data_IF_848789348097
#
_entry.id   IF_848789348097
#
_cell.length_a   1.000
_cell.length_b   1.000
_cell.length_c   1.000
_cell.angle_alpha   90.00
_cell.angle_beta   90.00
_cell.angle_gamma   90.00
#
_symmetry.space_group_name_H-M   'P 1'
#
loop_
_entity.id
_entity.type
_entity.pdbx_description
1 polymer ?
#
# COMPACT_ATOMS: atom_id res chain seq x y z
N UNK A 1 48.62 -26.98 -46.49
CA UNK A 1 48.70 -26.22 -45.85
C UNK A 1 47.38 -25.79 -45.72
N UNK A 2 46.74 -26.43 -44.40
CA UNK A 2 45.28 -26.36 -43.73
C UNK A 2 45.40 -24.57 -42.94
N UNK A 3 44.47 -24.21 -43.60
CA UNK A 3 44.02 -22.81 -42.50
C UNK A 3 43.16 -23.17 -41.23
N UNK A 4 43.50 -23.00 -40.66
CA UNK A 4 42.10 -23.07 -39.19
C UNK A 4 41.88 -21.42 -38.82
N UNK A 5 40.23 -22.63 -38.84
CA UNK A 5 39.84 -20.97 -38.76
C UNK A 5 39.35 -20.81 -37.28
N UNK A 6 39.53 -19.42 -37.16
CA UNK A 6 39.41 -19.35 -35.53
C UNK A 6 37.94 -19.57 -35.05
N UNK A 7 37.06 -19.74 -33.74
CA UNK A 7 35.85 -19.43 -33.41
C UNK A 7 35.58 -18.35 -33.21
N UNK A 8 34.90 -17.41 -33.36
CA UNK A 8 34.20 -16.35 -33.20
C UNK A 8 33.72 -16.30 -31.72
N UNK A 9 34.21 -15.72 -30.92
CA UNK A 9 33.64 -15.66 -29.38
C UNK A 9 32.77 -14.71 -29.30
N UNK A 10 31.53 -15.58 -29.31
CA UNK A 10 30.32 -14.72 -29.62
C UNK A 10 30.12 -13.50 -27.73
N UNK A 11 29.72 -12.86 -28.34
CA UNK A 11 30.26 -11.73 -26.97
C UNK A 11 29.07 -12.55 -26.10
N UNK A 12 29.25 -11.48 -24.29
CA UNK A 12 28.03 -12.36 -23.45
C UNK A 12 26.66 -11.65 -23.71
N UNK A 13 25.75 -11.86 -23.68
CA UNK A 13 24.12 -11.45 -24.04
C UNK A 13 24.26 -10.48 -22.94
N UNK A 14 23.72 -9.45 -22.81
CA UNK A 14 23.47 -8.42 -22.06
C UNK A 14 22.60 -8.73 -21.09
N UNK A 15 22.09 -8.25 -19.46
CA UNK A 15 20.52 -9.23 -19.07
C UNK A 15 19.53 -8.31 -19.46
N UNK A 16 18.80 -8.99 -19.97
CA UNK A 16 17.40 -8.30 -20.27
C UNK A 16 17.29 -7.30 -18.89
N UNK A 17 17.09 -6.02 -19.26
CA UNK A 17 16.74 -5.08 -17.72
C UNK A 17 15.04 -5.08 -18.16
N UNK A 18 14.22 -6.13 -17.23
CA UNK A 18 12.91 -6.02 -17.02
C UNK A 18 12.47 -4.65 -17.28
N UNK A 19 11.13 -4.51 -18.02
CA UNK A 19 10.66 -3.22 -18.39
C UNK A 19 10.20 -3.08 -17.38
N UNK A 20 10.04 -1.70 -16.40
CA UNK A 20 9.71 -0.92 -15.21
C UNK A 20 8.05 -1.22 -15.70
N UNK A 21 6.87 -1.98 -14.64
CA UNK A 21 5.72 -1.87 -15.39
C UNK A 21 5.31 -0.40 -15.41
N UNK A 22 4.28 -0.26 -16.82
CA UNK A 22 4.18 1.00 -16.95
C UNK A 22 2.36 1.09 -16.87
N UNK A 23 1.26 1.92 -15.85
CA UNK A 23 0.48 2.42 -15.42
C UNK A 23 -0.10 3.58 -16.23
N UNK A 24 -0.94 3.67 -17.41
CA UNK A 24 -1.62 4.83 -17.90
C UNK A 24 -2.86 5.40 -16.74
N UNK A 25 -2.52 6.55 -16.68
CA UNK A 25 -3.95 7.42 -15.80
C UNK A 25 -5.09 6.98 -16.38
N UNK A 26 -5.97 6.62 -15.46
CA UNK A 26 -7.39 5.67 -15.36
C UNK A 26 -8.31 5.87 -14.62
N UNK A 27 -9.73 6.36 -14.47
CA UNK A 27 -10.63 6.37 -13.37
C UNK A 27 -10.76 5.07 -12.77
N UNK A 28 -10.13 4.25 -13.40
CA UNK A 28 -10.52 2.42 -13.37
C UNK A 28 -9.40 2.07 -12.84
N UNK A 29 -8.69 2.71 -12.52
CA UNK A 29 -6.90 2.24 -11.56
C UNK A 29 -7.05 2.45 -9.94
N UNK A 30 -6.61 1.51 -9.19
CA UNK A 30 -7.50 1.29 -7.53
C UNK A 30 -5.89 1.84 -6.77
N UNK A 31 -6.05 2.95 -5.48
CA UNK A 31 -5.09 3.38 -5.02
C UNK A 31 -5.23 2.68 -3.65
N UNK A 32 -4.60 2.14 -3.03
CA UNK A 32 -3.97 0.95 -2.04
C UNK A 32 -3.31 2.11 -1.23
N UNK A 33 -3.28 1.86 0.52
CA UNK A 33 -2.95 2.71 0.99
C UNK A 33 -2.75 1.78 2.89
N UNK A 34 -2.06 2.09 3.30
CA UNK A 34 -1.67 1.55 4.73
C UNK A 34 -1.23 2.82 5.48
N UNK A 35 -1.66 2.45 6.88
CA UNK A 35 -1.24 3.95 7.41
C UNK A 35 -0.86 3.19 9.31
N UNK A 36 0.64 3.35 9.64
CA UNK A 36 0.57 3.51 11.17
C UNK A 36 0.73 4.69 11.51
N UNK A 37 0.17 4.64 12.32
CA UNK A 37 -0.33 5.31 13.71
C UNK A 37 0.12 5.49 14.75
N UNK A 38 0.53 6.45 15.82
CA UNK A 38 0.63 6.28 17.33
C UNK A 38 -0.51 5.66 18.31
N UNK A 39 -1.54 5.51 17.46
CA UNK A 39 -2.80 4.50 18.48
C UNK A 39 -4.09 5.31 16.86
N UNK A 40 -5.35 4.51 17.91
CA UNK A 40 -7.10 4.66 17.34
C UNK A 40 -7.04 5.73 16.85
N UNK A 41 -7.11 7.08 17.45
CA UNK A 41 -7.94 8.01 17.85
C UNK A 41 -7.52 8.97 17.35
N UNK A 42 -7.85 9.35 16.23
CA UNK A 42 -7.09 10.74 15.07
C UNK A 42 -7.03 12.00 15.96
N UNK A 43 -7.72 11.76 17.15
CA UNK A 43 -8.16 13.34 17.98
C UNK A 43 -6.54 13.85 18.85
N UNK A 44 -6.48 12.37 19.42
CA UNK A 44 -5.17 12.29 20.28
C UNK A 44 -3.66 11.97 19.60
N UNK A 45 -3.76 10.99 18.40
CA UNK A 45 -2.94 10.25 17.40
C UNK A 45 -2.60 10.99 16.69
N UNK A 46 -1.17 10.31 15.89
CA UNK A 46 -0.93 10.43 14.91
C UNK A 46 -0.31 9.80 13.98
N UNK A 47 -0.34 10.27 12.60
CA UNK A 47 0.25 9.57 11.13
C UNK A 47 1.68 9.16 11.54
N UNK A 48 2.70 7.92 11.41
CA UNK A 48 4.04 8.11 11.69
C UNK A 48 5.02 7.00 10.14
N UNK A 49 4.28 6.51 9.64
CA UNK A 49 4.27 6.22 8.64
C UNK A 49 3.12 5.82 7.68
N UNK A 50 3.32 6.19 6.04
CA UNK A 50 1.89 5.86 4.84
C UNK A 50 2.50 5.50 4.32
N UNK A 51 2.05 4.63 3.43
CA UNK A 51 2.28 3.87 2.13
C UNK A 51 1.24 3.90 1.26
N UNK A 52 1.93 3.43 -0.43
CA UNK A 52 0.93 3.74 -1.44
C UNK A 52 1.54 3.06 -1.92
N UNK A 53 0.05 2.56 -3.10
CA UNK A 53 0.48 1.13 -4.26
C UNK A 53 -0.93 1.89 -5.07
N UNK A 54 -0.48 1.86 -6.01
CA UNK A 54 -1.54 2.03 -7.57
C UNK A 54 -1.40 0.71 -8.57
N UNK A 55 -2.49 0.27 -8.45
CA UNK A 55 -3.04 -1.01 -9.46
C UNK A 55 -3.69 -0.58 -10.74
N UNK A 56 -3.75 -1.17 -11.71
CA UNK A 56 -5.03 -1.40 -12.55
C UNK A 56 -6.15 -1.91 -11.74
N UNK A 57 -7.49 -2.22 -12.55
CA UNK A 57 -8.72 -2.20 -12.30
C UNK A 57 -8.50 -4.11 -12.06
N UNK A 58 -7.60 -4.74 -12.42
CA UNK A 58 -7.33 -6.74 -12.46
C UNK A 58 -6.32 -6.68 -11.32
N UNK A 59 -5.98 -5.50 -10.53
CA UNK A 59 -5.03 -5.74 -9.26
C UNK A 59 -3.84 -5.97 -10.09
N UNK A 60 -3.43 -5.75 -11.52
CA UNK A 60 -1.99 -5.62 -12.01
C UNK A 60 -2.22 -4.25 -13.14
N UNK A 61 -0.89 -4.12 -13.38
CA UNK A 61 0.20 -3.83 -13.10
C UNK A 61 0.25 -3.15 -11.27
N UNK A 62 0.93 -3.99 -10.19
CA UNK A 62 0.94 -2.95 -9.10
C UNK A 62 2.62 -2.11 -9.53
N UNK A 63 1.93 -0.52 -9.25
CA UNK A 63 3.08 0.78 -9.11
C UNK A 63 2.99 1.07 -7.81
N UNK A 64 4.68 0.78 -7.29
CA UNK A 64 5.13 1.00 -5.35
C UNK A 64 4.86 2.63 -5.42
N UNK A 65 4.66 3.36 -4.75
CA UNK A 65 4.64 4.24 -4.36
C UNK A 65 5.62 4.83 -3.58
N UNK A 66 6.09 6.23 -2.83
CA UNK A 66 6.13 6.52 -1.54
C UNK A 66 5.96 6.40 -0.61
N UNK A 67 6.92 5.40 0.54
CA UNK A 67 6.94 5.02 1.50
C UNK A 67 7.76 6.20 2.45
N UNK A 68 6.25 6.90 3.08
CA UNK A 68 6.75 8.25 3.66
C UNK A 68 6.76 8.19 5.37
N UNK A 69 8.02 8.24 6.76
CA UNK A 69 8.07 8.18 7.81
C UNK A 69 8.16 9.96 7.91
N UNK A 70 6.68 10.09 8.65
CA UNK A 70 6.79 11.07 9.08
C UNK A 70 7.13 11.32 10.44
N UNK A 71 7.65 12.69 10.94
CA UNK A 71 8.84 13.13 12.18
C UNK A 71 7.03 13.61 13.56
N UNK A 72 7.43 13.07 14.46
CA UNK A 72 6.34 13.31 15.49
C UNK A 72 7.77 13.63 16.80
N UNK A 73 7.35 14.18 17.29
CA UNK A 73 8.02 15.21 18.74
C UNK A 73 7.90 13.85 19.81
N UNK A 74 9.19 13.20 20.06
CA UNK A 74 8.92 12.54 21.42
C UNK A 74 7.94 12.46 22.35
N UNK A 75 7.33 13.61 22.60
CA UNK A 75 6.38 13.25 23.83
C UNK A 75 4.71 12.70 23.48
N UNK A 76 4.55 12.92 21.94
CA UNK A 76 3.85 12.09 21.06
C UNK A 76 3.84 10.39 20.97
N UNK A 77 5.37 10.42 20.84
CA UNK A 77 5.74 8.72 20.79
C UNK A 77 5.85 8.36 22.23
N UNK A 78 6.14 9.03 23.27
CA UNK A 78 6.38 8.60 24.59
C UNK A 78 4.83 8.21 25.22
N UNK A 79 3.93 9.48 24.72
CA UNK A 79 2.06 8.92 25.08
C UNK A 79 1.59 7.81 24.29
N UNK A 80 2.36 7.20 23.46
CA UNK A 80 1.98 5.77 22.73
C UNK A 80 1.63 4.71 23.84
N UNK A 81 0.56 3.60 23.33
CA UNK A 81 0.11 2.77 24.52
C UNK A 81 1.46 1.71 24.40
N UNK A 82 1.28 0.76 25.46
CA UNK A 82 2.17 -0.58 25.10
C UNK A 82 2.23 -1.29 24.30
N UNK A 83 1.16 -1.82 23.81
CA UNK A 83 1.01 -1.94 22.14
C UNK A 83 1.63 -1.43 21.19
N UNK A 84 1.69 -0.64 20.81
CA UNK A 84 2.02 0.47 19.62
C UNK A 84 3.42 0.68 19.68
N UNK A 85 3.89 0.93 20.93
CA UNK A 85 5.50 0.95 21.39
C UNK A 85 6.37 -0.28 21.57
N UNK A 86 5.92 -1.51 21.77
CA UNK A 86 6.15 -2.94 21.52
C UNK A 86 6.45 -2.93 20.12
N UNK A 87 5.05 -2.91 19.50
CA UNK A 87 5.23 -2.92 17.76
C UNK A 87 6.14 -1.93 16.49
N UNK A 88 5.89 -1.09 17.43
CA UNK A 88 6.87 0.09 16.06
C UNK A 88 8.53 0.44 16.78
N UNK A 89 8.31 0.07 17.89
CA UNK A 89 9.83 -0.10 18.82
C UNK A 89 10.74 -1.71 17.68
N UNK A 90 10.06 -2.57 17.52
CA UNK A 90 10.45 -4.18 17.18
C UNK A 90 10.39 -4.01 15.65
N UNK A 91 9.60 -2.82 14.68
CA UNK A 91 9.92 -3.10 13.59
C UNK A 91 10.97 -1.69 13.19
N UNK A 92 11.36 -0.78 14.59
CA UNK A 92 12.79 0.08 14.13
C UNK A 92 11.55 1.42 13.78
N UNK A 93 10.71 1.37 13.50
CA UNK A 93 9.66 2.70 13.01
C UNK A 93 9.98 3.72 13.77
N UNK A 94 10.11 4.11 14.94
CA UNK A 94 10.39 5.00 16.30
C UNK A 94 11.56 5.67 15.87
N UNK A 95 12.56 4.80 15.59
CA UNK A 95 14.03 5.17 15.60
C UNK A 95 13.75 6.46 14.17
N UNK A 96 13.08 5.31 13.24
CA UNK A 96 13.14 6.08 11.97
C UNK A 96 12.39 7.25 11.72
N UNK A 97 10.99 7.79 12.88
CA UNK A 97 10.21 8.77 12.83
C UNK A 97 11.16 9.92 13.72
N UNK A 98 11.80 9.45 14.49
CA UNK A 98 12.55 10.06 15.40
C UNK A 98 13.91 11.04 14.36
N UNK A 99 13.75 10.22 13.65
CA UNK A 99 15.25 10.54 12.43
C UNK A 99 14.94 11.45 11.80
N UNK A 100 13.35 11.67 11.19
CA UNK A 100 12.71 11.80 9.90
C UNK A 100 12.46 13.09 10.19
N UNK A 101 12.34 14.08 9.21
CA UNK A 101 12.24 15.66 9.20
C UNK A 101 11.06 16.30 8.55
N UNK A 102 10.68 14.80 7.99
CA UNK A 102 9.38 15.25 7.17
C UNK A 102 7.82 15.44 7.79
N UNK A 103 7.61 16.66 7.69
CA UNK A 103 5.54 16.56 8.13
C UNK A 103 4.86 16.13 7.45
N UNK A 104 3.48 16.19 8.31
CA UNK A 104 2.19 15.55 7.25
C UNK A 104 2.07 16.52 5.89
N UNK A 105 2.18 18.26 6.21
CA UNK A 105 2.18 18.91 5.25
C UNK A 105 2.46 18.51 3.79
N UNK A 106 3.79 18.40 3.99
CA UNK A 106 5.25 17.57 2.85
C UNK A 106 4.40 16.57 2.46
N UNK A 107 4.51 15.40 3.17
CA UNK A 107 3.95 14.23 2.91
C UNK A 107 3.11 14.15 2.03
N UNK A 108 2.13 14.99 2.49
CA UNK A 108 0.44 15.12 1.37
C UNK A 108 0.73 15.56 0.13
N UNK A 109 2.08 16.19 0.20
CA UNK A 109 1.86 16.79 -0.94
C UNK A 109 2.99 15.77 -2.16
N UNK A 110 3.32 15.14 -1.55
CA UNK A 110 4.14 14.29 -2.53
C UNK A 110 3.33 12.62 -2.77
N UNK A 111 2.24 12.16 -2.25
CA UNK A 111 1.73 11.71 -2.26
C UNK A 111 0.61 11.91 -2.80
N UNK A 112 -0.47 13.08 -3.03
CA UNK A 112 -1.02 13.56 -3.84
C UNK A 112 -0.17 14.07 -5.70
N UNK A 113 1.61 14.08 -5.37
CA UNK A 113 1.72 14.20 -6.80
C UNK A 113 1.85 12.98 -7.51
N UNK A 114 2.38 11.71 -6.35
CA UNK A 114 2.11 10.38 -7.15
C UNK A 114 0.80 10.01 -7.45
N UNK A 115 0.20 10.32 -6.56
CA UNK A 115 -1.71 9.68 -7.63
C UNK A 115 -2.68 10.17 -8.37
N UNK A 116 -1.61 11.56 -8.35
CA UNK A 116 -2.16 12.27 -9.81
C UNK A 116 -1.80 11.98 -10.61
N UNK A 117 -0.68 11.14 -10.95
CA UNK A 117 -0.15 10.77 -12.60
C UNK A 117 -0.92 9.13 -12.96
N UNK A 118 -1.56 8.92 -11.77
CA UNK A 118 -2.09 8.03 -12.34
C UNK A 118 -3.52 7.63 -12.34
N UNK A 119 -4.47 8.46 -11.36
CA UNK A 119 -5.96 8.60 -11.53
C UNK A 119 -6.39 10.22 -11.42
N UNK A 120 -7.51 10.50 -12.31
CA UNK A 120 -7.91 11.63 -12.24
C UNK A 120 -8.38 12.17 -10.45
N UNK A 121 -8.54 13.26 -10.44
CA UNK A 121 -9.26 13.83 -8.91
C UNK A 121 -10.87 12.91 -8.92
N UNK A 122 -11.13 12.16 -7.70
CA UNK A 122 -12.20 11.51 -7.25
C UNK A 122 -13.08 10.52 -8.36
N UNK A 123 -11.74 9.33 -9.14
CA UNK A 123 -11.55 8.63 -10.15
C UNK A 123 -11.35 7.35 -9.54
N UNK A 124 -10.81 7.00 -7.79
CA UNK A 124 -10.60 5.57 -7.26
C UNK A 124 -11.10 6.04 -5.86
N UNK A 125 -11.56 5.03 -4.86
CA UNK A 125 -12.13 4.81 -3.79
C UNK A 125 -10.84 4.54 -3.28
N UNK A 126 -10.60 4.97 -2.22
CA UNK A 126 -9.89 4.39 -1.03
C UNK A 126 -9.84 2.93 -0.60
N UNK A 127 -8.23 2.23 -0.99
CA UNK A 127 -8.66 0.62 -1.01
C UNK A 127 -7.27 0.36 0.26
N UNK A 128 -7.89 -0.57 0.66
CA UNK A 128 -6.75 -1.35 1.79
C UNK A 128 -7.91 -2.40 2.69
N UNK A 129 -6.85 -2.78 3.59
CA UNK A 129 -7.75 -3.71 5.01
C UNK A 129 -8.08 -2.66 6.23
N UNK A 130 -9.45 -2.36 6.39
CA UNK A 130 -9.98 -1.65 7.38
C UNK A 130 -9.81 -0.48 7.51
N UNK A 131 -9.71 0.17 5.88
CA UNK A 131 -9.48 1.60 5.20
C UNK A 131 -10.06 2.69 5.94
N UNK A 132 -11.31 2.56 6.44
CA UNK A 132 -12.47 3.32 7.14
C UNK A 132 -11.62 4.00 8.38
N UNK A 133 -10.26 3.50 9.10
CA UNK A 133 -9.60 3.88 9.81
C UNK A 133 -8.40 4.84 9.90
N UNK A 134 -7.78 4.54 8.58
CA UNK A 134 -6.87 5.32 7.70
C UNK A 134 -7.24 6.84 7.12
N UNK A 135 -8.46 6.15 6.71
CA UNK A 135 -9.36 7.59 6.35
C UNK A 135 -9.56 8.35 7.16
N UNK A 136 -10.19 8.51 8.40
CA UNK A 136 -10.49 9.12 9.28
C UNK A 136 -8.87 9.84 9.96
N UNK A 137 -7.70 9.46 9.61
CA UNK A 137 -6.20 10.17 10.19
C UNK A 137 -6.47 11.05 8.58
N UNK A 138 -6.70 10.52 7.74
CA UNK A 138 -6.05 11.49 6.18
C UNK A 138 -7.40 12.47 6.40
N UNK A 139 -8.37 12.23 6.69
CA UNK A 139 -9.34 13.35 6.48
C UNK A 139 -8.48 14.71 7.53
N UNK A 140 -8.44 13.94 8.81
CA UNK A 140 -7.45 14.92 9.58
C UNK A 140 -6.30 15.57 9.60
N UNK A 141 -5.42 14.99 8.88
CA UNK A 141 -4.03 15.29 8.35
C UNK A 141 -3.38 15.26 7.45
N UNK A 142 -4.45 15.22 6.48
CA UNK A 142 -3.72 15.00 4.81
C UNK A 142 -5.38 15.19 4.22
N UNK A 143 -6.02 16.02 4.14
CA UNK A 143 -7.20 16.65 3.94
C UNK A 143 -7.02 16.88 2.96
N UNK A 144 -6.17 17.65 1.95
CA UNK A 144 -5.77 17.46 0.52
C UNK A 144 -5.99 16.12 -0.54
N UNK A 145 -5.26 14.91 0.52
CA UNK A 145 -4.97 13.97 -0.17
C UNK A 145 -6.68 12.75 0.23
N UNK A 146 -6.99 12.92 1.01
CA UNK A 146 -8.38 12.30 1.23
C UNK A 146 -9.49 13.09 0.07
N UNK A 147 -9.41 14.07 -0.05
CA UNK A 147 -10.64 14.94 -0.88
C UNK A 147 -10.17 14.68 -2.23
N UNK A 148 -8.89 13.95 -2.82
CA UNK A 148 -8.60 13.40 -3.60
C UNK A 148 -9.08 12.20 -4.49
N UNK A 149 -9.51 11.36 -2.96
CA UNK A 149 -10.09 9.83 -3.75
C UNK A 149 -11.77 10.18 -3.81
N UNK A 150 -12.39 9.58 -4.28
CA UNK A 150 -13.88 9.00 -4.24
C UNK A 150 -14.58 8.81 -2.93
N UNK A 151 -15.65 9.04 -2.59
CA UNK A 151 -15.99 9.22 -1.13
C UNK A 151 -15.91 7.75 -0.77
N UNK A 152 -16.17 6.64 -1.30
CA UNK A 152 -15.77 4.98 -1.37
C UNK A 152 -15.23 4.66 -1.06
N UNK A 153 -15.22 3.42 -0.06
CA UNK A 153 -13.67 2.78 0.53
C UNK A 153 -14.30 1.33 -0.70
N UNK A 154 -12.97 1.12 -0.90
CA UNK A 154 -12.81 -0.70 -1.26
C UNK A 154 -12.44 -1.14 0.12
N UNK A 155 -12.81 -1.67 0.96
CA UNK A 155 -12.26 -2.13 2.47
C UNK A 155 -12.68 -3.42 1.77
N UNK A 156 -11.20 -4.50 2.00
CA UNK A 156 -10.97 -5.80 2.04
C UNK A 156 -11.66 -6.65 2.83
N UNK A 157 -11.42 -6.09 4.62
CA UNK A 157 -11.99 -6.32 5.61
C UNK A 157 -13.19 -6.67 5.62
N UNK A 158 -13.90 -6.50 4.59
CA UNK A 158 -15.77 -6.52 4.48
C UNK A 158 -15.37 -8.04 3.57
N UNK A 159 -14.87 -8.30 2.86
CA UNK A 159 -14.66 -9.49 2.32
C UNK A 159 -14.21 -10.35 3.81
N UNK A 160 -13.15 -10.23 3.90
CA UNK A 160 -12.93 -11.35 5.12
C UNK A 160 -13.85 -11.36 6.12
N UNK A 161 -14.89 -10.43 6.74
CA UNK A 161 -15.80 -10.69 7.67
C UNK A 161 -17.18 -11.65 7.11
N UNK A 162 -17.14 -11.00 5.52
CA UNK A 162 -18.18 -12.47 4.83
C UNK A 162 -17.81 -13.82 4.72
N UNK A 163 -16.21 -13.64 4.01
CA UNK A 163 -15.68 -15.24 4.22
C UNK A 163 -15.54 -16.26 5.01
N UNK A 164 -15.25 -15.28 6.49
CA UNK A 164 -15.53 -15.81 8.07
C UNK A 164 -16.82 -16.65 8.00
N UNK A 165 -18.12 -16.18 7.53
CA UNK A 165 -19.29 -16.18 7.87
C UNK A 165 -19.50 -17.89 6.89
N UNK A 166 -19.84 -17.05 5.64
CA UNK A 166 -20.23 -17.87 4.53
C UNK A 166 -19.15 -18.87 3.89
N UNK A 167 -17.77 -18.48 4.04
CA UNK A 167 -17.07 -20.05 3.34
C UNK A 167 -15.49 -19.96 3.99
N UNK A 168 -15.77 -20.33 5.25
CA UNK A 168 -14.61 -20.71 6.37
C UNK A 168 -13.48 -21.49 5.72
N UNK A 169 -13.77 -21.79 4.51
CA UNK A 169 -12.53 -22.49 3.89
C UNK A 169 -11.48 -21.77 3.18
N UNK A 170 -12.10 -20.11 2.43
CA UNK A 170 -11.68 -19.65 1.71
C UNK A 170 -10.55 -18.55 2.87
N UNK A 171 -11.64 -18.37 3.64
CA UNK A 171 -11.05 -17.32 5.22
C UNK A 171 -9.46 -18.21 5.53
N UNK A 172 -9.49 -19.43 6.02
CA UNK A 172 -8.73 -20.16 6.87
C UNK A 172 -7.42 -20.40 5.65
N UNK A 173 -7.70 -19.75 4.27
CA UNK A 173 -6.53 -20.27 3.13
C UNK A 173 -5.67 -19.16 2.91
N UNK A 174 -6.19 -18.05 2.99
CA UNK A 174 -5.29 -16.50 3.10
C UNK A 174 -4.33 -16.68 4.61
N UNK A 175 -3.36 -16.49 4.88
CA UNK A 175 -2.22 -16.57 5.61
C UNK A 175 -1.08 -15.56 5.47
N UNK A 176 -1.34 -14.12 6.20
CA UNK A 176 -0.62 -12.84 6.25
C UNK A 176 0.75 -13.23 6.72
N UNK A 177 1.65 -12.54 6.11
CA UNK A 177 3.30 -12.88 6.59
C UNK A 177 3.31 -12.07 7.87
N UNK A 178 2.49 -10.86 8.04
CA UNK A 178 2.49 -10.41 9.22
C UNK A 178 4.40 -9.15 9.24
N UNK A 179 4.10 -8.63 8.09
CA UNK A 179 5.36 -7.92 8.34
C UNK A 179 5.72 -6.69 9.31
N UNK A 180 4.62 -5.76 9.00
CA UNK A 180 4.20 -4.69 9.71
C UNK A 180 5.45 -3.90 9.35
N UNK A 181 4.80 -3.82 8.15
CA UNK A 181 5.35 -2.75 7.59
C UNK A 181 4.23 -1.75 7.01
N UNK A 182 4.43 -0.71 6.42
CA UNK A 182 3.22 -0.28 5.82
C UNK A 182 3.10 -0.55 4.52
N UNK A 183 3.65 -0.31 3.76
CA UNK A 183 3.97 -1.10 2.21
C UNK A 183 3.70 -2.68 1.76
N UNK A 184 4.24 -3.60 3.15
CA UNK A 184 4.30 -4.66 3.34
C UNK A 184 2.71 -5.13 3.28
N UNK A 185 1.64 -4.33 4.41
CA UNK A 185 0.40 -4.85 4.72
C UNK A 185 -0.47 -4.04 3.46
N UNK A 186 0.26 -3.25 2.80
CA UNK A 186 -0.57 -2.64 1.47
C UNK A 186 -0.50 -4.16 0.19
N UNK A 187 0.74 -4.55 0.08
CA UNK A 187 0.58 -6.06 -0.93
C UNK A 187 -0.09 -6.61 -0.40
N UNK A 188 -0.05 -7.07 0.82
CA UNK A 188 -1.24 -8.15 1.42
C UNK A 188 -2.31 -8.07 1.42
N UNK A 189 -3.14 -6.56 1.49
CA UNK A 189 -3.91 -6.12 0.90
C UNK A 189 -4.59 -6.46 -0.02
N UNK A 190 -3.89 -5.87 -1.15
CA UNK A 190 -3.90 -6.45 -2.43
C UNK A 190 -4.15 -7.73 -2.77
N UNK A 191 -3.01 -8.79 -2.38
CA UNK A 191 -3.03 -10.52 -1.90
C UNK A 191 -4.66 -11.19 -1.84
N UNK A 192 -4.79 -9.88 -0.61
CA UNK A 192 -5.82 -10.82 0.29
C UNK A 192 -7.75 -10.52 -0.57
N UNK A 193 -7.36 -9.60 -1.48
CA UNK A 193 -8.47 -9.25 -1.87
C UNK A 193 -8.26 -10.29 -3.35
N UNK A 194 -7.13 -10.34 -4.08
CA UNK A 194 -7.06 -11.38 -5.06
C UNK A 194 -7.45 -12.61 -4.75
N UNK A 195 -7.34 -13.21 -3.32
CA UNK A 195 -7.47 -14.42 -2.70
C UNK A 195 -9.50 -14.88 -3.03
N UNK A 196 -9.65 -13.59 -1.96
CA UNK A 196 -11.16 -13.31 -2.29
C UNK A 196 -11.88 -13.08 -3.70
N UNK A 197 -11.60 -12.66 -4.72
CA UNK A 197 -11.83 -12.53 -5.99
C UNK A 197 -12.38 -14.16 -6.48
N UNK A 198 -11.05 -14.79 -6.16
CA UNK A 198 -10.91 -16.25 -6.54
C UNK A 198 -11.40 -17.23 -6.01
N UNK A 199 -11.45 -16.95 -4.83
CA UNK A 199 -11.87 -18.48 -4.10
C UNK A 199 -13.50 -17.95 -3.36
N UNK A 200 -13.97 -16.49 -3.31
CA UNK A 200 -15.32 -16.10 -2.64
C UNK A 200 -16.10 -15.91 -3.75
N UNK A 201 -15.82 -14.87 -4.57
CA UNK A 201 -16.54 -14.62 -5.77
C UNK A 201 -17.23 -15.12 -7.09
N UNK A 202 -17.94 -14.86 -7.58
CA UNK A 202 -18.54 -15.70 -8.34
C UNK A 202 -18.55 -14.43 -9.65
N UNK A 203 -17.77 -14.49 -10.14
CA UNK A 203 -17.59 -13.89 -11.19
C UNK A 203 -18.33 -14.13 -13.20
N UNK A 204 -19.07 -14.40 -13.34
CA UNK A 204 -19.65 -15.04 -14.45
C UNK A 204 -19.28 -14.21 -15.98
N UNK A 205 -19.08 -13.16 -15.52
CA UNK A 205 -18.55 -12.30 -16.72
C UNK A 205 -16.93 -11.89 -16.98
N UNK A 206 -16.02 -12.42 -17.86
CA UNK A 206 -14.65 -11.97 -17.94
C UNK A 206 -14.73 -10.20 -17.95
N UNK A 207 -14.55 -9.78 -17.70
CA UNK A 207 -14.77 -7.41 -17.48
C UNK A 207 -13.60 -7.84 -19.00
#
# INVERSE_FOLDING_TARGET
>A
MSEAIDPILAAPAQPLVAAVPTLKKSDRNLVWLDCEMTGLDPDTERLIEIAIVVTGPDLTPRIDGPVLVIHQSDAQLDAMDAWNKGTHGRSGLIDKVKASTLDEATAEQQLLEFVARYIPKTGSPMCGNTIGQDRRFLNKYMPKLEAYFHYRNLDVSTLKELAKRWKPSAYNAFKKQQAHTALADVHESIDELEHYRDTLLRLDDKA
#
